data_IF_915005509921
#
_entry.id   IF_915005509921
#
_cell.length_a   1.000
_cell.length_b   1.000
_cell.length_c   1.000
_cell.angle_alpha   90.00
_cell.angle_beta   90.00
_cell.angle_gamma   90.00
#
_symmetry.space_group_name_H-M   'P 1'
#
loop_
_entity.id
_entity.type
_entity.pdbx_description
1 polymer ?
#
# COMPACT_ATOMS: atom_id res chain seq x y z
N UNK A 1 -14.96 -2.81 9.73
CA UNK A 1 -15.97 -2.58 9.45
C UNK A 1 -16.61 -4.02 9.29
N UNK A 2 -17.84 -4.16 9.52
CA UNK A 2 -18.87 -4.78 9.34
C UNK A 2 -19.35 -5.12 7.86
N UNK A 3 -19.02 -6.24 7.34
CA UNK A 3 -19.86 -6.34 5.67
C UNK A 3 -21.30 -6.12 5.88
N UNK A 4 -22.16 -6.32 4.63
CA UNK A 4 -23.05 -6.68 4.45
C UNK A 4 -23.82 -7.83 4.73
N UNK A 5 -22.64 -8.78 4.80
CA UNK A 5 -23.28 -10.50 5.39
C UNK A 5 -22.82 -10.95 7.03
N UNK A 6 -22.60 -9.16 7.92
CA UNK A 6 -22.19 -9.68 9.01
C UNK A 6 -21.23 -10.38 9.69
N UNK A 7 -19.63 -10.15 8.61
CA UNK A 7 -18.49 -10.69 8.95
C UNK A 7 -17.90 -9.14 8.85
N UNK A 8 -16.45 -9.52 10.11
CA UNK A 8 -15.31 -8.55 10.37
C UNK A 8 -14.40 -8.43 9.79
N UNK A 9 -14.37 -7.11 8.74
CA UNK A 9 -13.02 -6.95 8.20
C UNK A 9 -12.64 -5.68 8.43
N UNK A 10 -11.09 -6.36 8.76
CA UNK A 10 -9.94 -5.86 9.52
C UNK A 10 -9.06 -4.71 8.14
N UNK A 11 -9.56 -3.85 8.67
CA UNK A 11 -9.03 -2.56 7.51
C UNK A 11 -7.18 -2.51 7.33
N UNK A 12 -7.30 -1.99 8.47
CA UNK A 12 -5.86 -1.84 9.07
C UNK A 12 -5.79 -1.70 10.88
N UNK A 13 -4.48 -2.38 11.38
CA UNK A 13 -4.03 -1.79 12.42
C UNK A 13 -2.80 -0.84 12.37
N UNK A 14 -3.12 0.10 13.52
CA UNK A 14 -2.66 1.55 13.37
C UNK A 14 -1.94 1.66 15.19
N UNK A 15 -0.82 2.34 14.90
CA UNK A 15 0.04 2.53 16.05
C UNK A 15 0.36 3.88 16.43
N UNK A 16 0.41 4.41 17.47
CA UNK A 16 0.48 5.66 18.24
C UNK A 16 1.95 6.18 17.89
N UNK A 17 2.12 7.36 17.58
CA UNK A 17 1.21 8.33 17.22
C UNK A 17 1.02 8.33 15.59
N UNK A 18 -0.23 8.35 15.93
CA UNK A 18 -0.85 8.25 14.29
C UNK A 18 -2.53 8.93 14.34
N UNK A 19 -2.89 9.78 13.66
CA UNK A 19 -4.17 10.40 13.42
C UNK A 19 -4.96 9.24 12.82
N UNK A 20 -6.24 8.95 13.36
CA UNK A 20 -7.35 8.73 13.09
C UNK A 20 -8.49 9.16 11.89
N UNK A 21 -8.58 8.71 10.88
CA UNK A 21 -9.44 9.24 9.72
C UNK A 21 -9.23 10.72 9.41
N UNK A 22 -7.88 11.07 8.89
CA UNK A 22 -7.82 12.68 9.18
C UNK A 22 -8.17 12.99 7.30
N UNK A 23 -8.62 12.24 6.51
CA UNK A 23 -8.66 12.59 5.59
C UNK A 23 -10.20 12.99 5.62
N UNK A 24 -10.74 12.36 6.51
CA UNK A 24 -12.65 12.50 6.30
C UNK A 24 -12.57 14.28 7.64
N UNK A 25 -11.87 14.50 7.91
CA UNK A 25 -11.79 15.75 9.08
C UNK A 25 -12.98 17.02 8.36
N UNK A 26 -12.40 17.42 6.59
CA UNK A 26 -12.81 18.42 5.74
C UNK A 26 -13.86 18.07 5.13
N UNK A 27 -14.07 16.79 5.09
CA UNK A 27 -14.93 16.24 4.04
C UNK A 27 -16.95 16.52 4.29
N UNK A 28 -17.71 16.34 3.19
CA UNK A 28 -18.97 17.26 3.43
C UNK A 28 -19.55 16.25 4.28
N UNK A 29 -19.13 14.81 3.98
CA UNK A 29 -19.47 13.69 4.89
C UNK A 29 -18.50 13.36 5.87
N UNK A 30 -18.22 14.13 7.23
CA UNK A 30 -17.38 13.48 8.35
C UNK A 30 -17.81 12.77 9.08
N UNK A 31 -17.98 12.00 8.58
CA UNK A 31 -18.40 10.56 9.51
C UNK A 31 -17.37 9.15 9.46
N UNK A 32 -16.93 8.69 10.34
CA UNK A 32 -15.62 7.79 10.52
C UNK A 32 -16.64 6.49 9.31
N UNK A 33 -15.94 6.20 8.34
CA UNK A 33 -16.70 4.78 8.07
C UNK A 33 -16.27 3.34 7.83
N UNK A 34 -15.67 3.70 8.94
CA UNK A 34 -14.93 2.26 10.17
C UNK A 34 -15.09 2.21 11.34
N UNK A 35 -15.45 1.21 12.41
CA UNK A 35 -15.52 1.09 13.42
C UNK A 35 -13.91 1.35 13.88
N UNK A 36 -13.47 1.62 15.22
CA UNK A 36 -12.40 1.62 15.50
C UNK A 36 -12.50 1.30 16.53
N UNK A 37 -11.52 0.12 17.17
CA UNK A 37 -11.64 -0.62 18.17
C UNK A 37 -10.05 -0.60 18.74
N UNK A 38 -9.89 -0.61 20.04
CA UNK A 38 -9.08 -0.55 21.03
C UNK A 38 -8.01 -2.36 21.04
N UNK A 39 -7.46 -2.50 20.75
CA UNK A 39 -6.55 -3.84 21.14
C UNK A 39 -5.93 -4.24 22.68
N UNK A 40 -5.78 -3.24 22.70
CA UNK A 40 -4.89 -3.14 24.10
C UNK A 40 -5.22 -1.12 24.82
N UNK A 41 -4.68 -1.48 26.34
CA UNK A 41 -5.27 -0.27 27.20
C UNK A 41 -4.40 0.93 26.05
N UNK A 42 -5.63 2.06 25.49
CA UNK A 42 -5.08 3.11 24.61
C UNK A 42 -5.51 4.43 25.05
N UNK A 43 -4.68 5.45 24.51
CA UNK A 43 -5.32 6.99 25.28
C UNK A 43 -5.24 7.58 23.44
N UNK A 44 -6.86 8.06 23.44
CA UNK A 44 -6.70 8.83 22.51
C UNK A 44 -7.11 10.49 22.92
N UNK A 45 -6.01 11.48 21.45
CA UNK A 45 -6.50 12.63 21.99
C UNK A 45 -7.45 13.10 20.91
N UNK A 46 -8.77 13.40 21.28
CA UNK A 46 -9.55 14.44 20.33
C UNK A 46 -9.39 15.64 20.00
N UNK A 47 -8.95 16.26 18.85
CA UNK A 47 -8.93 17.78 18.46
C UNK A 47 -9.89 18.22 17.54
N UNK A 48 -10.67 19.07 18.01
CA UNK A 48 -11.43 19.94 16.71
C UNK A 48 -11.52 20.46 15.71
N UNK A 49 -12.12 20.10 15.31
CA UNK A 49 -12.08 20.56 13.56
C UNK A 49 -11.46 22.06 13.72
N UNK A 50 -11.94 22.70 14.10
CA UNK A 50 -11.82 24.57 14.22
C UNK A 50 -10.49 24.80 14.81
N UNK A 51 -9.60 23.50 16.16
CA UNK A 51 -7.97 24.08 16.49
C UNK A 51 -7.08 23.93 15.32
N UNK A 52 -7.39 22.80 14.53
CA UNK A 52 -6.89 22.17 13.36
C UNK A 52 -6.97 23.40 12.18
N UNK A 53 -7.85 24.04 12.23
CA UNK A 53 -8.13 25.04 11.19
C UNK A 53 -7.12 26.19 11.92
N UNK A 54 -7.24 26.47 13.04
CA UNK A 54 -6.07 27.67 13.53
C UNK A 54 -4.93 26.97 13.61
N UNK A 55 -4.42 25.56 13.87
CA UNK A 55 -3.27 25.69 13.32
C UNK A 55 -2.60 25.45 11.83
N UNK A 56 -3.34 25.38 11.36
CA UNK A 56 -3.09 26.04 9.80
C UNK A 56 -2.69 27.18 9.77
N UNK A 57 -3.28 28.06 10.47
CA UNK A 57 -3.33 29.76 9.88
C UNK A 57 -1.93 29.79 10.75
N UNK A 58 -1.62 29.03 11.55
CA UNK A 58 -0.28 29.70 12.97
C UNK A 58 0.92 28.74 12.65
N UNK A 59 1.00 27.66 11.53
CA UNK A 59 1.70 26.94 11.37
C UNK A 59 1.97 26.28 9.68
N UNK A 60 2.37 27.36 8.97
CA UNK A 60 2.29 26.97 7.92
C UNK A 60 3.21 24.97 7.42
N UNK A 61 4.24 25.03 7.91
CA UNK A 61 4.72 23.53 8.17
C UNK A 61 4.05 22.57 8.81
N UNK A 62 3.11 22.88 9.94
CA UNK A 62 1.80 21.66 10.05
C UNK A 62 0.63 21.62 8.92
N UNK A 63 0.30 23.12 8.47
CA UNK A 63 -0.45 22.79 7.42
C UNK A 63 0.00 21.55 5.77
N UNK A 64 1.35 22.12 5.74
CA UNK A 64 1.92 21.30 4.85
C UNK A 64 2.12 19.95 4.68
N UNK A 65 2.43 19.67 6.35
CA UNK A 65 2.26 17.98 6.85
C UNK A 65 1.33 17.28 6.94
N UNK A 66 0.19 18.28 7.19
CA UNK A 66 -0.96 17.48 7.21
C UNK A 66 -1.50 16.73 5.59
N UNK A 67 -1.36 18.01 4.55
CA UNK A 67 -1.73 17.77 3.01
C UNK A 67 -0.89 17.04 3.09
N UNK A 68 0.47 17.19 2.46
CA UNK A 68 1.28 15.57 2.50
C UNK A 68 0.90 14.12 2.85
N UNK A 69 0.22 14.39 4.11
CA UNK A 69 -0.08 12.80 4.86
C UNK A 69 -1.27 12.84 4.07
N UNK A 70 -2.11 13.05 3.95
CA UNK A 70 -3.05 12.85 3.27
C UNK A 70 -3.41 12.75 1.61
N UNK A 71 -2.12 13.54 1.04
CA UNK A 71 -1.84 13.23 -0.36
C UNK A 71 -1.36 11.72 -0.60
N UNK A 72 -0.38 11.69 0.61
CA UNK A 72 0.19 10.35 0.38
C UNK A 72 -0.49 8.86 0.51
N UNK A 73 -1.79 9.16 1.44
CA UNK A 73 -2.74 8.21 1.43
C UNK A 73 -3.42 7.94 0.30
N UNK A 74 -3.76 9.24 0.01
CA UNK A 74 -4.82 9.25 -1.68
C UNK A 74 -3.58 8.45 -2.74
N UNK A 75 -2.79 8.68 -2.77
CA UNK A 75 -1.42 8.02 -3.29
C UNK A 75 -1.83 6.43 -3.43
N UNK A 76 -1.28 6.11 -2.06
CA UNK A 76 -1.43 4.91 -1.56
C UNK A 76 -2.31 4.06 -2.02
N UNK A 77 -3.73 4.65 -1.72
CA UNK A 77 -4.70 3.80 -2.14
C UNK A 77 -5.14 4.03 -3.76
N UNK A 78 -5.12 4.83 -4.52
CA UNK A 78 -5.27 4.80 -5.61
C UNK A 78 -4.22 3.61 -6.39
N UNK A 79 -3.30 3.47 -5.42
CA UNK A 79 -2.00 2.41 -6.15
C UNK A 79 -2.60 1.22 -5.94
N UNK A 80 -3.05 1.05 -4.40
CA UNK A 80 -3.94 -0.37 -3.92
C UNK A 80 -4.92 -0.52 -5.18
N UNK A 81 -5.36 -0.15 -6.04
CA UNK A 81 -7.00 0.02 -6.75
C UNK A 81 -6.60 -0.65 -7.76
N UNK A 82 -5.54 -0.10 -8.60
CA UNK A 82 -5.02 -0.26 -9.40
C UNK A 82 -4.10 -1.98 -9.68
N UNK A 83 -3.46 -2.43 -8.50
CA UNK A 83 -3.05 -3.69 -8.05
C UNK A 83 -4.73 -4.69 -8.38
N UNK A 84 -5.69 -4.02 -7.34
CA UNK A 84 -6.70 -4.76 -7.12
C UNK A 84 -7.41 -4.92 -8.64
N UNK A 85 -7.22 -4.36 -9.48
CA UNK A 85 -7.82 -4.13 -10.86
C UNK A 85 -7.01 -5.47 -11.69
N UNK A 86 -5.82 -5.94 -11.54
CA UNK A 86 -5.48 -6.51 -12.53
C UNK A 86 -5.95 -8.00 -11.64
N UNK A 87 -6.03 -8.61 -12.67
CA UNK A 87 -7.53 -10.28 -12.49
C UNK A 87 -6.55 -11.45 -11.99
N UNK A 88 -5.47 -11.62 -13.02
CA UNK A 88 -4.08 -12.28 -12.38
C UNK A 88 -3.27 -12.11 -10.89
N UNK A 89 -2.90 -13.01 -10.27
CA UNK A 89 -1.95 -13.13 -9.34
C UNK A 89 -0.41 -12.73 -9.83
N UNK A 90 -0.22 -13.41 -11.21
CA UNK A 90 1.37 -13.35 -11.89
C UNK A 90 0.69 -11.81 -12.60
N UNK A 91 -0.25 -11.46 -12.99
CA UNK A 91 -0.21 -9.84 -13.52
C UNK A 91 0.03 -8.87 -12.22
N UNK A 92 -0.89 -8.78 -11.08
CA UNK A 92 -0.60 -8.13 -9.94
C UNK A 92 1.39 -7.87 -9.24
N UNK A 93 1.88 -9.42 -9.31
CA UNK A 93 3.37 -9.51 -9.00
C UNK A 93 4.08 -9.22 -10.70
N UNK A 94 4.09 -9.02 -11.39
CA UNK A 94 4.80 -8.60 -12.81
C UNK A 94 4.77 -6.89 -12.65
N UNK A 95 3.67 -6.69 -12.02
CA UNK A 95 3.69 -4.88 -11.93
C UNK A 95 3.67 -4.18 -10.94
N UNK A 96 3.62 -4.38 -9.55
CA UNK A 96 4.43 -4.33 -8.32
C UNK A 96 6.20 -4.43 -8.85
N UNK A 97 6.65 -5.23 -9.24
CA UNK A 97 8.42 -6.04 -9.44
C UNK A 97 8.84 -4.41 -10.79
N UNK A 98 7.64 -4.52 -11.72
CA UNK A 98 8.20 -3.64 -12.59
C UNK A 98 8.25 -1.70 -12.27
N UNK A 99 7.17 -1.95 -11.26
CA UNK A 99 7.39 -0.62 -10.50
C UNK A 99 8.23 -0.41 -9.49
N UNK A 100 8.84 -1.57 -8.74
CA UNK A 100 9.76 -1.16 -8.16
C UNK A 100 11.04 -1.13 -8.88
N UNK A 101 11.30 -1.72 -9.88
CA UNK A 101 12.39 -1.65 -11.38
C UNK A 101 12.57 0.03 -12.03
N UNK A 102 11.28 0.94 -11.92
CA UNK A 102 10.91 1.72 -12.73
C UNK A 102 11.94 2.88 -11.32
N UNK A 103 11.31 2.41 -10.37
CA UNK A 103 11.62 3.71 -8.90
C UNK A 103 14.03 3.21 -8.81
N UNK A 104 14.25 1.89 -9.04
CA UNK A 104 15.46 1.93 -9.24
C UNK A 104 16.12 2.49 -10.61
N UNK A 105 15.51 2.53 -11.72
CA UNK A 105 15.91 3.16 -12.87
C UNK A 105 16.07 4.78 -13.40
N UNK A 106 14.59 5.32 -12.08
CA UNK A 106 15.59 6.84 -11.40
C UNK A 106 16.39 7.00 -10.82
N UNK A 107 17.25 6.02 -10.35
CA UNK A 107 18.44 6.43 -9.52
C UNK A 107 19.80 6.02 -11.09
N UNK A 108 19.54 5.17 -11.51
CA UNK A 108 20.40 4.45 -12.44
C UNK A 108 19.44 3.61 -13.50
N UNK A 109 19.57 3.60 -15.00
CA UNK A 109 18.99 2.50 -15.61
C UNK A 109 19.69 1.35 -15.85
N UNK A 110 20.82 1.50 -15.38
CA UNK A 110 21.40 -0.10 -15.17
C UNK A 110 21.00 -0.95 -14.06
N UNK A 111 20.12 -0.63 -13.23
CA UNK A 111 20.08 -1.53 -12.33
C UNK A 111 18.71 -2.36 -12.14
N UNK A 112 19.17 -4.13 -12.46
CA UNK A 112 18.05 -4.54 -12.49
C UNK A 112 17.71 -5.29 -11.08
N UNK A 113 18.23 -5.13 -10.32
CA UNK A 113 18.60 -6.15 -9.43
C UNK A 113 18.02 -5.03 -7.59
N UNK A 114 17.09 -5.62 -7.27
CA UNK A 114 16.63 -4.71 -6.28
C UNK A 114 16.54 -6.07 -5.16
N UNK A 115 16.24 -5.19 -3.81
CA UNK A 115 15.33 -5.81 -2.74
C UNK A 115 14.26 -5.34 -2.61
N UNK A 116 12.68 -6.30 -1.91
CA UNK A 116 11.82 -6.02 -2.20
C UNK A 116 11.40 -5.66 -0.68
N UNK A 117 10.35 -4.24 -0.75
CA UNK A 117 10.24 -3.59 0.43
C UNK A 117 8.95 -4.24 0.98
N UNK A 118 8.55 -5.58 0.34
CA UNK A 118 8.04 -6.17 1.28
C UNK A 118 8.15 -7.37 1.31
N UNK A 119 7.80 -8.24 2.62
CA UNK A 119 8.26 -9.58 2.31
C UNK A 119 6.85 -10.78 1.60
N UNK A 120 6.64 -11.53 1.42
CA UNK A 120 5.57 -12.50 0.93
C UNK A 120 4.52 -12.27 1.70
N UNK A 121 4.16 -12.52 3.13
CA UNK A 121 3.30 -12.46 3.68
C UNK A 121 2.56 -11.19 3.41
N UNK A 122 3.59 -10.35 3.78
CA UNK A 122 3.35 -8.57 3.61
C UNK A 122 2.76 -8.35 1.95
N UNK A 123 3.15 -9.11 1.19
CA UNK A 123 2.77 -8.85 -0.25
C UNK A 123 1.51 -9.67 -0.76
N UNK A 124 1.33 -10.51 -0.34
CA UNK A 124 0.23 -11.50 0.10
C UNK A 124 -1.02 -10.76 0.30
N UNK A 125 -0.95 -10.28 1.65
CA UNK A 125 -1.94 -9.40 2.34
C UNK A 125 -2.34 -8.01 1.56
N UNK A 126 -1.23 -7.40 0.45
CA UNK A 126 -1.50 -6.41 0.01
C UNK A 126 -1.94 -6.51 -1.40
N UNK A 127 -1.70 -7.67 -2.28
CA UNK A 127 -2.73 -7.92 -3.36
C UNK A 127 -3.98 -8.77 -3.02
N UNK A 128 -4.14 -9.62 -2.03
CA UNK A 128 -5.51 -9.86 -1.36
C UNK A 128 -5.86 -11.32 -1.34
N UNK A 129 -4.31 -11.50 -1.86
CA UNK A 129 -4.09 -13.45 -2.07
C UNK A 129 -3.55 -14.33 -0.89
N UNK A 130 -3.50 -15.53 -0.95
CA UNK A 130 -2.88 -16.35 0.23
C UNK A 130 -1.51 -16.55 -0.27
N UNK A 131 -1.02 -16.78 0.99
CA UNK A 131 0.33 -16.59 1.01
C UNK A 131 0.89 -17.48 -0.10
N UNK A 132 0.29 -18.98 -0.55
CA UNK A 132 0.83 -20.21 -0.79
C UNK A 132 0.95 -20.21 -2.36
N UNK A 133 -0.39 -19.44 -2.65
CA UNK A 133 -0.92 -18.86 -4.15
C UNK A 133 0.26 -17.78 -4.80
N UNK A 134 0.80 -16.54 -4.04
CA UNK A 134 1.65 -15.93 -4.31
C UNK A 134 2.82 -16.94 -4.04
N UNK A 135 3.66 -17.58 -3.25
CA UNK A 135 5.04 -18.20 -3.32
C UNK A 135 4.65 -19.38 -4.90
N UNK A 136 4.02 -19.62 -4.83
CA UNK A 136 3.64 -21.12 -6.53
C UNK A 136 3.79 -19.64 -7.31
N UNK A 137 3.39 -18.44 -7.91
CA UNK A 137 3.15 -17.95 -9.01
C UNK A 137 4.50 -17.00 -9.24
N UNK A 138 5.20 -16.66 -7.74
CA UNK A 138 6.87 -16.04 -7.53
C UNK A 138 7.94 -16.99 -8.48
N UNK A 139 7.28 -18.73 -8.31
CA UNK A 139 8.25 -19.43 -8.60
C UNK A 139 7.90 -19.65 -10.39
N UNK A 140 6.41 -19.61 -10.74
CA UNK A 140 6.01 -19.93 -11.94
C UNK A 140 6.91 -18.79 -13.14
N UNK A 141 6.91 -17.64 -12.26
CA UNK A 141 7.30 -16.41 -12.92
C UNK A 141 9.17 -16.60 -13.41
N UNK A 142 9.97 -17.10 -12.30
CA UNK A 142 11.22 -17.61 -12.23
C UNK A 142 11.31 -18.51 -12.93
N UNK A 143 10.34 -20.02 -12.87
CA UNK A 143 10.73 -20.61 -14.25
C UNK A 143 10.76 -20.14 -15.38
N UNK A 144 9.65 -19.48 -15.71
CA UNK A 144 9.69 -18.44 -16.99
C UNK A 144 10.74 -17.77 -17.38
N UNK A 145 11.72 -17.73 -16.65
CA UNK A 145 12.99 -16.97 -16.66
C UNK A 145 12.90 -15.60 -16.96
N UNK A 146 11.85 -15.17 -16.40
CA UNK A 146 11.74 -13.86 -16.25
C UNK A 146 12.32 -12.88 -14.76
N UNK A 147 12.81 -13.65 -14.22
CA UNK A 147 13.64 -12.99 -12.48
C UNK A 147 14.05 -14.06 -12.50
N UNK A 148 15.03 -13.51 -11.31
CA UNK A 148 15.58 -14.83 -10.68
C UNK A 148 15.40 -14.36 -9.10
N UNK A 149 14.85 -14.57 -8.37
CA UNK A 149 14.40 -14.71 -6.88
C UNK A 149 15.23 -15.31 -5.79
N UNK A 150 16.13 -14.48 -4.97
CA UNK A 150 17.00 -15.12 -3.42
C UNK A 150 16.91 -14.53 -2.61
N UNK A 151 15.97 -14.97 -1.68
CA UNK A 151 15.25 -14.06 -0.54
C UNK A 151 14.32 -13.67 -0.77
N UNK A 152 14.87 -12.13 -0.23
CA UNK A 152 14.30 -10.95 -0.60
C UNK A 152 14.90 -10.06 -1.81
N UNK A 153 15.62 -10.51 -2.60
CA UNK A 153 16.46 -9.80 -3.67
C UNK A 153 15.77 -10.84 -5.33
N UNK A 154 15.55 -9.66 -5.85
CA UNK A 154 14.74 -10.10 -7.02
C UNK A 154 15.70 -9.00 -7.85
N UNK A 155 16.21 -10.12 -9.30
CA UNK A 155 16.89 -9.67 -10.36
C UNK A 155 16.03 -9.82 -11.54
N UNK A 156 15.86 -8.83 -12.09
CA UNK A 156 14.61 -8.97 -13.30
C UNK A 156 16.11 -9.03 -14.94
N UNK A 157 15.38 -10.39 -15.27
CA UNK A 157 15.86 -11.18 -16.43
C UNK A 157 15.14 -10.60 -17.72
N UNK A 158 14.45 -10.50 -17.73
CA UNK A 158 13.48 -10.26 -18.71
C UNK A 158 12.57 -9.42 -18.66
N UNK A 159 12.54 -7.67 -18.47
CA UNK A 159 11.24 -7.06 -18.78
C UNK A 159 10.37 -7.04 -19.73
N UNK A 160 10.17 -7.71 -20.69
CA UNK A 160 9.56 -7.54 -21.89
C UNK A 160 8.09 -9.20 -21.69
N UNK A 161 8.86 -9.91 -21.25
CA UNK A 161 8.22 -11.18 -20.27
C UNK A 161 7.18 -10.87 -19.26
N UNK A 162 7.92 -10.14 -18.25
CA UNK A 162 6.83 -9.50 -17.33
C UNK A 162 5.68 -8.34 -17.73
N UNK A 163 5.69 -7.51 -18.55
CA UNK A 163 5.04 -6.89 -18.95
C UNK A 163 4.29 -7.73 -19.49
N UNK A 164 4.11 -8.71 -20.44
CA UNK A 164 3.11 -9.25 -21.41
C UNK A 164 2.63 -9.87 -20.22
N UNK A 165 2.80 -10.38 -18.81
CA UNK A 165 2.04 -10.85 -18.45
C UNK A 165 1.16 -9.87 -17.46
N UNK A 166 0.86 -8.88 -17.43
CA UNK A 166 -0.22 -7.53 -17.30
C UNK A 166 -1.59 -7.78 -18.06
N UNK A 167 -1.08 -8.41 -18.79
CA UNK A 167 -2.46 -8.42 -19.83
C UNK A 167 -3.48 -9.76 -18.77
#
# INVERSE_FOLDING_TARGET
MITETGGQLSIEVIKAPRPLASAFLFAENNTFPVDVITLEDSCLLMIPKEEVIQLFQKDAAFLQRYITYNSNKTQFLSHKLQVLTIKTIKGKLAHYILEQLSVCHSISPSINTFFMDKNQTELAKYFGVTRPALARTLSEIQQEGAIESQRNKITVIDKRALQNMLA
#
